data_IF_821049151089
#
_entry.id   IF_821049151089
#
_cell.length_a   1.000
_cell.length_b   1.000
_cell.length_c   1.000
_cell.angle_alpha   90.00
_cell.angle_beta   90.00
_cell.angle_gamma   90.00
#
_symmetry.space_group_name_H-M   'P 1'
#
loop_
_entity.id
_entity.type
_entity.pdbx_description
1 polymer ?
#
# COMPACT_ATOMS: atom_id res chain seq x y z
N UNK A 1 -8.34 -36.72 -38.64
CA UNK A 1 -6.91 -36.53 -38.34
C UNK A 1 -6.84 -34.66 -38.12
N UNK A 2 -7.53 -34.36 -38.79
CA UNK A 2 -7.94 -32.99 -38.87
C UNK A 2 -7.91 -32.27 -38.01
N UNK A 3 -8.94 -33.08 -36.56
CA UNK A 3 -8.82 -31.90 -35.31
C UNK A 3 -7.74 -31.82 -34.46
N UNK A 4 -6.70 -32.79 -34.68
CA UNK A 4 -5.53 -32.71 -33.83
C UNK A 4 -4.72 -31.61 -34.11
N UNK A 5 -4.43 -31.63 -35.43
CA UNK A 5 -3.82 -30.59 -36.28
C UNK A 5 -4.27 -28.99 -35.82
N UNK A 6 -5.48 -28.83 -35.26
CA UNK A 6 -5.83 -27.32 -34.54
C UNK A 6 -5.95 -26.96 -33.51
N UNK A 7 -5.81 -28.45 -32.48
CA UNK A 7 -5.51 -28.64 -30.86
C UNK A 7 -4.13 -27.61 -31.08
N UNK A 8 -3.23 -28.20 -31.48
CA UNK A 8 -1.65 -27.78 -31.09
C UNK A 8 -1.17 -26.50 -31.45
N UNK A 9 -1.58 -26.06 -32.86
CA UNK A 9 -1.73 -24.63 -32.95
C UNK A 9 -2.09 -23.66 -31.85
N UNK A 10 -3.57 -24.09 -31.46
CA UNK A 10 -4.57 -23.15 -30.43
C UNK A 10 -4.40 -23.29 -28.50
N UNK A 11 -3.43 -24.43 -29.02
CA UNK A 11 -2.55 -24.73 -27.42
C UNK A 11 -1.63 -24.14 -27.38
N UNK A 12 -0.65 -23.61 -28.25
CA UNK A 12 0.63 -22.70 -28.25
C UNK A 12 0.38 -21.27 -28.65
N UNK A 13 -0.63 -20.91 -29.00
CA UNK A 13 -0.82 -19.86 -28.92
C UNK A 13 -1.66 -19.25 -27.28
N UNK A 14 -2.56 -20.30 -26.59
CA UNK A 14 -2.92 -20.05 -25.77
C UNK A 14 -1.78 -20.13 -24.50
N UNK A 15 -0.72 -20.91 -24.83
CA UNK A 15 0.39 -21.33 -23.91
C UNK A 15 1.58 -19.49 -24.03
N UNK A 16 1.68 -19.01 -25.09
CA UNK A 16 2.38 -17.79 -24.90
C UNK A 16 1.91 -16.80 -24.70
N UNK A 17 0.20 -16.60 -24.92
CA UNK A 17 -0.67 -16.18 -24.18
C UNK A 17 -0.81 -15.55 -22.54
N UNK A 18 -0.82 -16.79 -22.08
CA UNK A 18 -0.52 -17.05 -20.72
C UNK A 18 0.62 -16.57 -20.01
N UNK A 19 1.73 -17.04 -20.74
CA UNK A 19 3.36 -16.49 -20.33
C UNK A 19 3.53 -15.05 -20.66
N UNK A 20 2.75 -14.43 -21.81
CA UNK A 20 3.13 -13.00 -21.75
C UNK A 20 2.13 -12.31 -20.46
N UNK A 21 0.87 -12.71 -19.92
CA UNK A 21 0.56 -12.37 -19.19
C UNK A 21 0.62 -12.44 -17.80
N UNK A 22 1.61 -13.66 -17.67
CA UNK A 22 2.33 -13.88 -16.71
C UNK A 22 3.75 -12.81 -16.11
N UNK A 23 4.26 -12.50 -17.54
CA UNK A 23 5.39 -11.53 -17.63
C UNK A 23 5.06 -9.79 -16.84
N UNK A 24 3.79 -9.40 -17.97
CA UNK A 24 3.38 -8.39 -17.90
C UNK A 24 2.83 -7.90 -16.09
N UNK A 25 2.13 -8.85 -15.28
CA UNK A 25 1.79 -9.34 -13.97
C UNK A 25 3.10 -8.92 -13.21
N UNK A 26 4.22 -9.72 -13.47
CA UNK A 26 5.18 -9.65 -12.78
C UNK A 26 6.23 -8.50 -12.93
N UNK A 27 6.02 -7.88 -14.11
CA UNK A 27 6.13 -6.45 -14.54
C UNK A 27 5.51 -5.20 -13.65
N UNK A 28 4.43 -5.65 -13.26
CA UNK A 28 3.66 -4.37 -12.80
C UNK A 28 3.75 -4.86 -11.07
N UNK A 29 4.27 -6.14 -10.75
CA UNK A 29 4.37 -6.02 -9.10
C UNK A 29 5.81 -5.34 -8.83
N UNK A 30 6.82 -5.47 -9.75
CA UNK A 30 8.19 -5.09 -10.11
C UNK A 30 7.70 -3.67 -9.70
N UNK A 31 7.28 -2.97 -10.64
CA UNK A 31 7.15 -1.40 -10.27
C UNK A 31 6.11 -1.07 -9.26
N UNK A 32 5.39 -1.21 -8.76
CA UNK A 32 4.23 -1.27 -7.68
C UNK A 32 5.28 -1.45 -6.44
N UNK A 33 6.13 -2.32 -6.24
CA UNK A 33 6.97 -2.71 -5.15
C UNK A 33 8.10 -1.43 -4.95
N UNK A 34 8.66 -1.50 -5.93
CA UNK A 34 9.19 -0.63 -6.20
C UNK A 34 8.83 0.82 -5.40
N UNK A 35 7.56 1.26 -6.51
CA UNK A 35 7.17 2.82 -5.92
C UNK A 35 6.63 2.45 -4.36
N UNK A 36 6.23 1.74 -4.02
CA UNK A 36 5.87 1.48 -2.28
C UNK A 36 7.39 1.94 -1.57
N UNK A 37 8.23 0.97 -1.60
CA UNK A 37 9.60 1.34 -1.21
C UNK A 37 10.40 2.60 -0.93
N UNK A 38 10.26 3.26 -2.01
CA UNK A 38 10.29 4.94 -2.44
C UNK A 38 9.37 5.68 -1.46
N UNK A 39 8.18 5.07 -1.58
CA UNK A 39 7.25 6.10 -0.71
C UNK A 39 7.86 6.05 1.00
N UNK A 40 7.54 4.35 1.29
CA UNK A 40 7.99 4.37 2.93
C UNK A 40 9.50 4.54 3.46
N UNK A 41 10.42 4.62 2.26
CA UNK A 41 11.77 5.27 2.70
C UNK A 41 12.14 7.06 2.66
N UNK A 42 11.05 7.58 2.03
CA UNK A 42 10.39 8.61 2.21
C UNK A 42 9.83 9.23 3.77
N UNK A 43 8.52 8.42 4.18
CA UNK A 43 7.79 8.19 5.43
C UNK A 43 8.87 8.34 6.72
N UNK A 44 10.09 7.45 6.36
CA UNK A 44 10.63 7.25 7.26
C UNK A 44 12.21 8.11 7.77
N UNK A 45 12.18 9.10 6.60
CA UNK A 45 13.07 10.39 6.50
C UNK A 45 12.35 11.06 7.12
N UNK A 46 11.15 11.41 6.55
CA UNK A 46 10.36 12.34 7.33
C UNK A 46 10.20 12.83 8.68
N UNK A 47 9.76 11.26 8.69
CA UNK A 47 9.41 11.18 10.47
C UNK A 47 10.83 11.43 11.47
N UNK A 48 12.12 10.54 10.81
CA UNK A 48 13.26 11.09 11.29
C UNK A 48 13.75 12.42 11.63
N UNK A 49 13.29 13.20 10.30
CA UNK A 49 13.65 14.62 10.25
C UNK A 49 13.05 15.50 11.63
N UNK A 50 11.38 15.12 11.25
CA UNK A 50 10.82 16.00 12.25
C UNK A 50 11.27 15.61 14.03
N UNK A 51 11.42 14.33 14.05
CA UNK A 51 11.55 13.44 15.32
C UNK A 51 13.01 14.18 15.67
N UNK A 52 14.11 14.37 14.95
CA UNK A 52 15.16 15.35 15.35
C UNK A 52 14.88 16.34 15.48
N UNK A 53 14.19 17.31 15.28
CA UNK A 53 13.79 18.69 15.56
C UNK A 53 13.04 18.71 17.03
N UNK A 54 12.71 17.80 17.40
CA UNK A 54 12.00 17.72 18.65
C UNK A 54 13.15 18.01 20.05
N UNK A 55 12.74 17.98 21.40
CA UNK A 55 13.51 18.46 22.30
C UNK A 55 13.82 16.45 23.12
N UNK A 56 14.05 16.13 23.46
CA UNK A 56 14.64 14.88 24.59
C UNK A 56 13.49 14.44 24.99
N UNK A 57 12.49 15.25 25.54
CA UNK A 57 11.84 15.36 26.87
C UNK A 57 10.39 15.13 25.98
N UNK A 58 10.22 15.90 24.55
CA UNK A 58 9.09 16.25 23.87
C UNK A 58 8.90 14.82 23.15
N UNK A 59 9.98 14.12 22.83
CA UNK A 59 10.33 13.49 21.92
C UNK A 59 10.30 11.99 22.63
N UNK A 60 10.06 11.57 24.19
CA UNK A 60 9.84 10.53 25.17
C UNK A 60 8.25 10.65 25.12
N UNK A 61 7.58 11.87 25.39
CA UNK A 61 6.55 11.67 25.84
C UNK A 61 5.67 11.65 24.66
N UNK A 62 5.54 12.28 23.43
CA UNK A 62 5.15 11.95 22.20
C UNK A 62 5.23 10.45 22.10
N UNK A 63 6.37 9.95 22.06
CA UNK A 63 6.65 8.27 21.92
C UNK A 63 5.91 7.48 22.73
N UNK A 64 5.26 7.21 24.27
CA UNK A 64 5.00 7.12 24.95
C UNK A 64 3.01 7.51 24.84
N UNK A 65 2.66 8.31 24.17
CA UNK A 65 1.20 8.79 23.79
C UNK A 65 1.13 8.20 22.16
N UNK A 66 2.22 7.89 21.26
CA UNK A 66 1.86 7.37 20.23
C UNK A 66 1.91 5.68 20.48
N UNK A 67 2.50 5.10 21.05
CA UNK A 67 2.09 3.98 21.46
C UNK A 67 0.82 2.90 21.82
N UNK A 68 0.13 4.26 21.93
CA UNK A 68 -1.70 4.20 22.65
C UNK A 68 -2.54 4.85 22.00
N UNK A 69 -1.75 5.63 20.51
CA UNK A 69 -3.14 6.16 19.08
C UNK A 69 -3.19 5.21 18.45
N UNK A 70 -4.40 5.65 18.00
CA UNK A 70 -4.67 5.02 16.71
C UNK A 70 -4.36 5.63 15.30
N UNK A 71 -4.04 4.92 14.34
CA UNK A 71 -3.88 5.41 13.18
C UNK A 71 -5.39 5.17 12.76
N UNK A 72 -6.13 6.31 11.81
CA UNK A 72 -7.14 6.42 11.22
C UNK A 72 -7.45 4.92 10.02
N UNK A 73 -6.21 4.85 9.56
CA UNK A 73 -6.02 3.20 9.22
C UNK A 73 -6.40 2.06 9.68
N UNK A 74 -6.26 1.77 11.04
CA UNK A 74 -6.57 0.70 11.62
C UNK A 74 -8.22 0.56 11.84
N UNK A 75 -8.95 1.29 10.92
CA UNK A 75 -10.67 0.60 11.09
C UNK A 75 -10.44 0.03 9.72
N UNK A 76 -9.53 0.16 8.96
CA UNK A 76 -9.20 -1.01 7.69
C UNK A 76 -8.69 -2.01 8.38
N UNK A 77 -9.57 -3.39 8.36
CA UNK A 77 -9.49 -4.75 8.39
C UNK A 77 -8.00 -5.20 7.58
N UNK A 78 -7.36 -5.50 8.42
CA UNK A 78 -5.91 -5.79 7.85
C UNK A 78 -4.75 -6.98 7.97
N UNK A 79 -4.68 -8.32 8.05
CA UNK A 79 -3.27 -8.66 8.82
C UNK A 79 -2.66 -8.24 9.36
N UNK A 80 -2.76 -8.97 11.08
CA UNK A 80 -1.95 -7.97 12.23
C UNK A 80 -0.64 -8.69 12.07
N UNK A 81 -0.55 -9.69 11.68
CA UNK A 81 0.97 -10.22 12.25
C UNK A 81 1.40 -11.05 10.33
N UNK A 82 2.72 -11.38 10.65
CA UNK A 82 3.42 -12.16 9.54
C UNK A 82 2.65 -13.35 9.16
N UNK A 83 2.30 -14.13 9.88
CA UNK A 83 1.71 -15.25 9.58
C UNK A 83 0.01 -15.48 9.34
N UNK A 84 -0.72 -14.21 9.34
CA UNK A 84 -2.13 -13.89 8.56
C UNK A 84 -1.69 -13.03 7.70
N UNK A 85 -0.71 -12.66 7.38
CA UNK A 85 -0.16 -11.54 6.07
C UNK A 85 0.20 -13.04 4.97
N UNK A 86 0.99 -13.38 5.34
CA UNK A 86 1.15 -15.42 4.68
C UNK A 86 0.34 -16.00 4.29
N UNK A 87 -0.81 -16.03 5.14
CA UNK A 87 -2.26 -17.07 4.55
C UNK A 87 -3.07 -16.20 3.87
N UNK A 88 -3.17 -14.64 3.87
CA UNK A 88 -4.15 -13.98 2.95
C UNK A 88 -4.21 -14.05 1.45
N UNK A 89 -5.10 -14.24 0.23
CA UNK A 89 -4.62 -14.41 -0.46
C UNK A 89 -3.73 -12.76 -1.34
N UNK A 90 -3.42 -13.17 -2.72
CA UNK A 90 -3.21 -12.03 -3.61
C UNK A 90 -4.00 -10.93 -3.56
N UNK A 91 -5.40 -11.06 -3.78
CA UNK A 91 -6.63 -10.40 -4.11
C UNK A 91 -6.97 -9.44 -2.68
N UNK A 92 -6.72 -10.25 -1.60
CA UNK A 92 -7.25 -9.37 -0.59
C UNK A 92 -5.74 -8.49 0.01
N UNK A 93 -4.85 -9.08 -0.29
CA UNK A 93 -3.45 -8.35 -0.15
C UNK A 93 -3.30 -6.70 -0.93
N UNK A 94 -4.19 -6.82 -1.81
CA UNK A 94 -3.92 -5.91 -2.77
C UNK A 94 -5.18 -5.06 -2.89
N UNK A 95 -6.61 -5.37 -2.40
CA UNK A 95 -7.66 -4.75 -1.48
C UNK A 95 -6.89 -3.74 -0.25
N UNK A 96 -6.53 -4.74 0.14
CA UNK A 96 -6.05 -3.73 1.16
C UNK A 96 -5.12 -2.90 1.35
N UNK A 97 -3.77 -2.85 0.17
CA UNK A 97 -3.14 -2.10 -0.02
C UNK A 97 -4.12 -1.06 -0.89
N UNK A 98 -4.77 -0.92 -1.63
CA UNK A 98 -4.88 0.27 -2.34
C UNK A 98 -6.29 1.00 -1.31
N UNK A 99 -6.57 0.41 -0.39
CA UNK A 99 -7.80 1.18 0.41
C UNK A 99 -6.66 1.63 1.38
N UNK A 100 -5.33 1.42 1.77
CA UNK A 100 -4.64 2.20 2.47
C UNK A 100 -4.08 3.33 1.79
N UNK A 101 -3.47 3.39 0.74
CA UNK A 101 -3.18 4.30 -0.68
C UNK A 101 -4.35 5.44 -0.74
N UNK A 102 -5.26 4.53 -0.52
CA UNK A 102 -6.84 5.75 -1.28
C UNK A 102 -6.51 6.69 -0.32
N UNK A 103 -6.71 5.95 1.20
CA UNK A 103 -6.71 6.77 2.67
C UNK A 103 -5.81 7.87 2.79
N UNK A 104 -4.56 8.06 2.52
CA UNK A 104 -3.47 8.85 2.57
C UNK A 104 -3.54 9.84 1.34
N UNK A 105 -4.52 9.54 0.18
CA UNK A 105 -4.39 10.58 -0.57
C UNK A 105 -4.42 12.25 -0.04
N UNK A 106 -5.89 11.84 0.75
CA UNK A 106 -6.05 13.67 1.37
C UNK A 106 -5.18 13.87 2.54
N UNK A 107 -4.92 13.28 3.16
CA UNK A 107 -3.73 13.98 4.52
C UNK A 107 -2.15 13.82 3.94
N UNK A 108 -2.29 13.00 2.58
CA UNK A 108 -1.10 13.63 1.97
C UNK A 108 -0.42 15.01 1.80
N UNK A 109 -1.20 16.00 1.83
CA UNK A 109 -1.31 17.68 1.26
C UNK A 109 -0.88 18.14 2.61
N UNK A 110 -0.83 17.61 3.99
CA UNK A 110 -0.56 18.45 4.72
C UNK A 110 1.18 17.74 5.12
N UNK A 111 1.56 16.55 5.11
CA UNK A 111 2.24 16.32 5.38
C UNK A 111 4.00 16.60 4.87
N UNK A 112 3.33 17.98 3.81
CA UNK A 112 4.39 18.59 3.00
C UNK A 112 4.92 19.73 4.13
N UNK A 113 3.79 20.79 4.53
CA UNK A 113 4.38 21.89 5.91
C UNK A 113 5.09 21.07 6.79
N UNK A 114 5.47 19.94 7.27
CA UNK A 114 7.07 20.28 8.12
C UNK A 114 8.09 19.72 7.57
N UNK A 115 8.31 20.17 6.19
CA UNK A 115 9.58 20.10 5.36
C UNK A 115 10.50 21.23 5.31
N UNK A 116 11.06 21.50 6.06
CA UNK A 116 12.46 22.50 5.07
C UNK A 116 13.31 22.36 4.05
N UNK A 117 12.97 21.43 3.45
CA UNK A 117 13.75 21.09 2.08
C UNK A 117 12.88 20.09 1.13
N UNK A 118 12.58 21.07 0.00
CA UNK A 118 12.80 20.29 -0.91
C UNK A 118 11.45 19.15 -1.76
N UNK A 119 10.55 18.70 -1.14
CA UNK A 119 9.47 17.96 -1.48
C UNK A 119 8.24 18.71 -1.65
N UNK A 120 8.20 19.01 -2.86
CA UNK A 120 6.59 19.97 -3.24
C UNK A 120 5.25 19.59 -2.93
N UNK A 121 4.69 19.96 -2.17
CA UNK A 121 3.49 19.15 -2.03
C UNK A 121 2.60 18.32 -2.63
N UNK A 122 2.38 18.57 -4.07
CA UNK A 122 1.99 17.89 -5.47
C UNK A 122 2.74 16.85 -5.33
N UNK A 123 3.98 16.42 -5.29
CA UNK A 123 4.60 15.21 -5.41
C UNK A 123 3.98 14.37 -4.79
N UNK A 124 3.79 14.69 -3.69
CA UNK A 124 3.69 13.20 -2.73
C UNK A 124 2.17 12.69 -3.43
N UNK A 125 1.23 13.27 -3.32
CA UNK A 125 -0.20 12.69 -3.90
C UNK A 125 0.33 12.31 -5.18
N UNK A 126 1.10 12.90 -6.23
CA UNK A 126 0.83 12.30 -7.37
C UNK A 126 1.74 10.84 -7.40
N UNK A 127 2.78 10.50 -6.37
CA UNK A 127 3.27 9.47 -6.42
C UNK A 127 2.43 8.55 -5.51
N UNK A 128 1.38 8.94 -4.83
CA UNK A 128 0.41 8.04 -4.00
C UNK A 128 -0.62 7.39 -5.04
N UNK A 129 -1.19 8.48 -5.97
CA UNK A 129 -2.23 8.60 -6.88
C UNK A 129 -1.95 7.66 -7.94
N UNK A 130 -0.26 7.58 -8.71
CA UNK A 130 0.39 6.46 -9.37
C UNK A 130 0.14 5.32 -8.74
N UNK A 131 0.79 4.70 -7.53
CA UNK A 131 0.66 3.11 -6.71
C UNK A 131 -0.35 3.33 -7.03
N UNK A 132 -1.63 4.24 -6.40
CA UNK A 132 -2.90 3.45 -6.26
C UNK A 132 -3.37 3.30 -7.75
N UNK A 133 -3.37 3.68 -8.82
CA UNK A 133 -3.75 3.43 -10.41
C UNK A 133 -2.84 1.58 -10.98
N UNK A 134 -1.68 1.42 -10.17
CA UNK A 134 -0.71 0.38 -10.67
C UNK A 134 -1.11 -0.73 -9.55
N UNK A 135 -2.07 -0.40 -8.54
CA UNK A 135 -2.73 -1.46 -7.93
C UNK A 135 -3.56 -2.03 -8.37
N UNK A 136 -4.69 -0.85 -8.57
CA UNK A 136 -5.99 -1.18 -9.22
C UNK A 136 -5.61 -2.02 -10.16
N UNK A 137 -4.91 -1.78 -11.03
CA UNK A 137 -4.29 -2.99 -12.31
C UNK A 137 -3.80 -4.00 -12.16
N UNK A 138 -3.17 -4.04 -11.15
CA UNK A 138 -2.78 -5.30 -10.57
C UNK A 138 -4.41 -6.60 -10.11
N UNK A 139 -4.81 -5.56 -9.59
CA UNK A 139 -6.31 -5.88 -9.06
C UNK A 139 -6.76 -7.25 -9.82
N UNK A 140 -7.33 -5.70 -11.22
CA UNK A 140 -7.89 -6.58 -12.24
C UNK A 140 -6.94 -7.74 -12.59
N UNK A 141 -5.85 -7.57 -12.67
CA UNK A 141 -4.71 -8.59 -13.22
C UNK A 141 -5.05 -9.80 -12.69
N UNK A 142 -5.43 -9.70 -11.29
CA UNK A 142 -5.14 -11.14 -10.61
C UNK A 142 -6.53 -11.40 -9.95
N UNK A 143 -7.78 -11.05 -10.84
CA UNK A 143 -9.19 -11.38 -10.81
C UNK A 143 -8.99 -12.45 -11.43
N UNK A 144 -9.38 -13.67 -11.47
CA UNK A 144 -9.78 -15.30 -12.02
C UNK A 144 -11.10 -14.93 -12.05
N UNK A 145 -12.00 -15.16 -12.70
CA UNK A 145 -13.19 -15.17 -13.18
C UNK A 145 -14.08 -16.06 -12.02
N UNK A 146 -14.01 -15.61 -10.87
CA UNK A 146 -14.39 -16.15 -9.49
C UNK A 146 -15.65 -15.64 -9.21
N UNK A 147 -16.82 -15.96 -9.72
CA UNK A 147 -17.98 -15.46 -9.56
C UNK A 147 -18.18 -14.65 -7.89
N UNK A 148 -18.06 -13.18 -7.73
CA UNK A 148 -18.05 -12.67 -6.61
C UNK A 148 -17.62 -14.03 -5.16
N UNK A 149 -16.81 -13.78 -4.31
CA UNK A 149 -16.78 -14.45 -2.98
C UNK A 149 -17.70 -13.28 -2.16
N UNK A 150 -18.67 -13.65 -1.98
CA UNK A 150 -19.27 -13.09 -0.49
C UNK A 150 -19.58 -11.13 -0.36
N UNK A 151 -20.33 -11.15 -1.27
CA UNK A 151 -20.45 -9.22 -1.06
C UNK A 151 -20.89 -8.89 0.63
N UNK A 152 -20.47 -9.77 1.23
CA UNK A 152 -20.81 -9.13 2.51
C UNK A 152 -19.06 -8.58 3.37
N UNK A 153 -18.35 -8.58 2.70
CA UNK A 153 -16.77 -7.66 2.39
C UNK A 153 -16.70 -6.67 2.12
N UNK A 154 -18.08 -6.34 1.31
CA UNK A 154 -17.79 -5.02 0.48
C UNK A 154 -18.63 -4.18 2.52
N UNK A 155 -17.57 -3.95 3.11
CA UNK A 155 -18.07 -3.31 4.28
C UNK A 155 -17.75 -1.81 3.41
N UNK A 156 -19.08 -0.76 3.24
CA UNK A 156 -19.11 -0.15 2.47
C UNK A 156 -18.86 1.37 3.84
N UNK A 157 -16.97 1.40 3.98
CA UNK A 157 -16.49 2.01 4.57
C UNK A 157 -16.60 3.48 4.32
N UNK A 158 -16.87 4.25 5.27
CA UNK A 158 -17.49 5.64 5.05
C UNK A 158 -16.08 6.13 4.47
N UNK A 159 -16.20 7.89 3.14
CA UNK A 159 -15.43 8.63 3.12
C UNK A 159 -14.28 8.56 4.07
N UNK A 160 -12.95 8.07 3.82
CA UNK A 160 -12.01 8.30 4.54
C UNK A 160 -11.76 9.94 4.79
N UNK A 161 -12.26 10.69 5.74
CA UNK A 161 -12.90 12.18 5.69
C UNK A 161 -12.74 12.57 7.08
N UNK A 162 -11.95 13.61 7.09
CA UNK A 162 -11.37 14.89 8.12
C UNK A 162 -11.05 14.65 9.94
N UNK A 163 -10.89 13.44 9.65
CA UNK A 163 -9.73 13.13 11.32
C UNK A 163 -9.19 13.99 11.04
N UNK A 164 -8.10 15.04 10.05
CA UNK A 164 -7.11 15.48 9.91
C UNK A 164 -7.07 17.26 9.98
N UNK A 165 -8.63 17.53 9.64
CA UNK A 165 -9.49 18.53 9.32
C UNK A 165 -10.00 19.02 10.17
N UNK A 166 -10.64 18.06 11.56
CA UNK A 166 -11.21 18.60 12.55
C UNK A 166 -10.38 18.79 13.96
N UNK A 167 -9.11 18.89 14.03
CA UNK A 167 -8.37 19.47 15.00
C UNK A 167 -8.20 20.69 15.02
N UNK A 168 -8.59 21.28 15.74
CA UNK A 168 -8.33 22.77 16.32
C UNK A 168 -6.60 23.18 16.16
N UNK A 169 -6.42 24.05 16.63
CA UNK A 169 -4.83 25.08 16.61
C UNK A 169 -3.80 24.59 17.82
N UNK A 170 -4.35 23.91 19.02
CA UNK A 170 -3.95 23.44 20.24
C UNK A 170 -2.98 21.72 19.53
N UNK A 171 -1.43 22.01 19.23
CA UNK A 171 -0.57 21.00 19.46
C UNK A 171 -0.16 20.18 18.33
N UNK A 172 0.08 21.35 17.26
CA UNK A 172 0.72 20.77 16.12
C UNK A 172 1.68 19.99 15.85
N UNK A 173 2.70 20.02 17.15
CA UNK A 173 3.73 19.28 17.17
C UNK A 173 3.35 17.60 17.34
N UNK A 174 2.39 17.67 18.01
CA UNK A 174 1.64 15.92 18.43
C UNK A 174 0.98 15.22 17.15
N UNK A 175 0.25 16.51 16.87
CA UNK A 175 -0.70 15.91 15.44
C UNK A 175 0.80 16.02 14.49
N UNK A 176 1.49 16.78 13.77
CA UNK A 176 2.34 16.10 12.90
C UNK A 176 3.15 14.95 13.49
N UNK A 177 3.55 15.14 14.67
CA UNK A 177 3.70 13.32 15.09
C UNK A 177 2.76 11.91 14.64
N UNK A 178 1.98 12.37 14.62
CA UNK A 178 0.90 11.42 14.77
C UNK A 178 0.95 10.74 13.50
N UNK A 179 0.43 11.78 12.38
CA UNK A 179 0.71 11.95 11.30
C UNK A 179 1.76 11.41 10.48
N UNK A 180 3.07 11.68 10.61
CA UNK A 180 4.39 10.90 10.13
C UNK A 180 4.37 10.00 10.27
N UNK A 181 4.02 9.58 11.75
CA UNK A 181 4.41 7.63 12.20
C UNK A 181 3.63 6.76 12.05
N UNK A 182 2.00 7.58 11.43
CA UNK A 182 0.42 6.88 10.79
C UNK A 182 1.12 6.50 8.99
N UNK A 183 1.86 7.67 8.80
CA UNK A 183 2.55 7.39 7.17
C UNK A 183 3.04 6.66 7.23
N UNK A 184 4.58 6.25 7.73
CA UNK A 184 4.93 5.83 8.30
C UNK A 184 4.99 3.82 7.92
N UNK A 185 3.98 3.84 9.35
CA UNK A 185 3.53 2.83 9.54
C UNK A 185 2.79 2.10 8.38
N UNK A 186 1.73 2.61 8.07
CA UNK A 186 0.88 2.11 6.49
C UNK A 186 1.90 2.13 5.36
N UNK A 187 2.83 3.21 4.76
CA UNK A 187 3.79 2.31 3.74
C UNK A 187 4.43 1.33 4.44
N UNK A 188 4.96 1.14 5.44
CA UNK A 188 5.54 -0.01 5.68
C UNK A 188 4.52 -1.43 5.50
N UNK A 189 3.17 -1.25 5.51
CA UNK A 189 2.23 -1.88 5.95
C UNK A 189 2.00 -2.33 4.19
N UNK A 190 1.81 -1.55 3.17
CA UNK A 190 1.44 -1.96 2.15
C UNK A 190 2.52 -2.29 1.53
N UNK A 191 4.26 -1.88 1.58
CA UNK A 191 5.22 -2.65 1.02
C UNK A 191 5.11 -3.98 2.00
N UNK A 192 4.83 -4.43 2.69
CA UNK A 192 4.96 -5.68 3.30
C UNK A 192 3.98 -6.32 2.28
N UNK A 193 2.94 -6.21 1.83
CA UNK A 193 1.92 -6.87 1.57
C UNK A 193 1.97 -6.94 0.12
N UNK A 194 2.20 -5.67 -1.26
CA UNK A 194 2.75 -6.12 -2.15
C UNK A 194 4.03 -6.75 -2.43
N UNK A 195 5.33 -6.82 -1.93
CA UNK A 195 6.05 -7.87 -1.56
C UNK A 195 6.26 -9.64 -1.38
N UNK A 196 4.72 -9.58 -0.57
CA UNK A 196 4.70 -10.97 -0.14
C UNK A 196 3.23 -10.95 -1.21
N UNK A 197 2.61 -10.06 -2.03
CA UNK A 197 1.31 -10.28 -3.44
C UNK A 197 2.52 -10.80 -4.70
N UNK A 198 3.85 -10.08 -4.58
CA UNK A 198 4.85 -10.43 -5.61
C UNK A 198 5.06 -11.49 -5.46
N UNK A 199 5.73 -12.08 -4.58
CA UNK A 199 6.39 -13.34 -3.97
C UNK A 199 5.69 -14.49 -4.63
N UNK A 200 4.36 -14.19 -4.11
CA UNK A 200 3.41 -15.31 -4.61
C UNK A 200 2.70 -15.59 -6.13
N UNK A 201 3.18 -14.50 -7.08
CA UNK A 201 2.98 -14.53 -8.22
C UNK A 201 4.15 -14.73 -9.36
N UNK A 202 5.35 -14.59 -8.03
CA UNK A 202 6.42 -14.57 -8.88
C UNK A 202 6.54 -16.03 -9.67
N UNK A 203 7.87 -15.93 -11.27
CA UNK A 203 7.88 -17.10 -11.71
C UNK A 203 9.27 -17.70 -11.36
N UNK A 204 9.53 -17.17 -10.38
CA UNK A 204 11.20 -17.77 -9.54
C UNK A 204 11.08 -17.91 -8.52
N UNK A 205 10.98 -19.82 -8.46
CA UNK A 205 10.70 -20.94 -7.49
C UNK A 205 10.93 -20.04 -6.11
N UNK A 206 12.44 -19.45 -5.80
CA UNK A 206 13.15 -19.25 -4.71
C UNK A 206 12.50 -17.59 -4.36
N UNK A 207 11.45 -17.49 -4.10
CA UNK A 207 10.79 -16.44 -3.27
C UNK A 207 10.96 -16.22 -1.72
N UNK A 208 12.03 -15.80 -0.94
CA UNK A 208 11.73 -15.78 0.40
C UNK A 208 11.11 -14.87 1.20
N UNK A 209 10.66 -15.34 2.34
CA UNK A 209 9.71 -14.22 3.05
C UNK A 209 10.02 -13.90 4.30
#
# INVERSE_FOLDING_TARGET
>A
MGQVFLLMPVLLVAGYLSLGAAMENQRLFNIAVNRVQHLHLLAQKMFNDFEGTLLPDERRQLNKIFLLDFCNSDSIVSPIDKHETQKSSVLKLLHISFRLIESWEYPSQTLTHTMSNNLNQNQMSEKLSDLKVGINLLIKGNQEDVPSLDDNDSQQLLPYGNYYQNLGDNDNVRRNYELLACFKKDMHKVETYLTVAKCRKSLEANCTL
#
